data_IF_276382278604
#
_entry.id   IF_276382278604
#
_cell.length_a   1.000
_cell.length_b   1.000
_cell.length_c   1.000
_cell.angle_alpha   90.00
_cell.angle_beta   90.00
_cell.angle_gamma   90.00
#
_symmetry.space_group_name_H-M   'P 1'
#
loop_
_entity.id
_entity.type
_entity.pdbx_description
1 polymer ?
#
# COMPACT_ATOMS: atom_id res chain seq x y z
N UNK A 1 -6.03 18.10 -15.49
CA UNK A 1 -5.90 16.69 -16.47
C UNK A 1 -6.79 15.70 -15.36
N UNK A 2 -7.63 14.55 -15.61
CA UNK A 2 -7.91 13.40 -15.00
C UNK A 2 -6.76 12.76 -14.08
N UNK A 3 -6.31 12.48 -13.15
CA UNK A 3 -5.58 11.75 -12.40
C UNK A 3 -5.37 10.62 -12.66
N UNK A 4 -4.30 9.85 -12.98
CA UNK A 4 -4.03 8.41 -13.42
C UNK A 4 -4.51 7.78 -12.11
N UNK A 5 -5.39 6.66 -12.55
CA UNK A 5 -6.16 5.72 -11.71
C UNK A 5 -5.26 4.33 -12.18
N UNK A 6 -5.03 3.44 -11.36
CA UNK A 6 -4.39 2.20 -11.18
C UNK A 6 -5.16 1.11 -10.17
N UNK A 7 -6.05 0.16 -11.33
CA UNK A 7 -6.63 -0.52 -10.53
C UNK A 7 -6.06 -2.04 -10.79
N UNK A 8 -5.97 -3.10 -9.54
CA UNK A 8 -5.88 -4.44 -9.79
C UNK A 8 -6.20 -5.83 -9.13
N UNK A 9 -5.41 -6.88 -9.13
CA UNK A 9 -6.37 -7.76 -8.13
C UNK A 9 -5.06 -8.57 -7.82
N UNK A 10 -5.45 -9.32 -6.84
CA UNK A 10 -3.77 -10.48 -6.37
C UNK A 10 -4.21 -11.61 -5.58
N UNK A 11 -4.21 -12.83 -6.05
CA UNK A 11 -4.54 -13.69 -5.07
C UNK A 11 -3.72 -13.99 -3.60
N UNK A 12 -3.92 -14.65 -3.01
CA UNK A 12 -3.42 -14.24 -1.73
C UNK A 12 -1.60 -15.32 -1.62
N UNK A 13 -2.12 -15.87 -2.62
CA UNK A 13 -0.74 -16.97 -2.69
C UNK A 13 -0.46 -16.75 -3.55
N UNK A 14 -0.19 -15.79 -4.41
CA UNK A 14 0.15 -15.09 -5.79
C UNK A 14 1.72 -14.81 -5.39
N UNK A 15 2.75 -15.48 -6.36
CA UNK A 15 3.94 -15.58 -5.85
C UNK A 15 4.74 -14.03 -5.98
N UNK A 16 5.81 -13.96 -5.23
CA UNK A 16 6.69 -12.54 -5.10
C UNK A 16 6.66 -12.20 -6.64
N UNK A 17 6.49 -10.41 -6.66
CA UNK A 17 6.83 -10.08 -7.93
C UNK A 17 9.02 -10.11 -8.05
N UNK A 18 8.68 -10.30 -9.53
CA UNK A 18 10.11 -10.12 -10.21
C UNK A 18 11.11 -8.91 -9.42
N UNK A 19 12.09 -8.59 -9.46
CA UNK A 19 12.84 -7.71 -8.74
C UNK A 19 12.28 -6.73 -7.46
N UNK A 20 11.58 -7.34 -6.96
CA UNK A 20 11.24 -6.69 -5.39
C UNK A 20 12.67 -6.66 -4.49
N UNK A 21 12.73 -5.68 -3.66
CA UNK A 21 13.73 -5.59 -3.05
C UNK A 21 13.96 -6.30 -1.38
N UNK A 22 12.67 -6.64 -1.35
CA UNK A 22 12.35 -7.26 0.46
C UNK A 22 12.14 -9.32 -0.59
N UNK A 23 12.57 -9.51 0.62
CA UNK A 23 12.40 -11.67 0.33
C UNK A 23 10.76 -11.63 0.10
N UNK A 24 10.53 -10.95 1.48
CA UNK A 24 9.22 -11.46 1.64
C UNK A 24 8.42 -10.12 1.98
N UNK A 25 7.19 -9.82 1.60
CA UNK A 25 6.06 -8.95 1.81
C UNK A 25 4.47 -9.95 2.36
N UNK A 26 3.43 -9.38 2.36
CA UNK A 26 2.01 -9.94 2.72
C UNK A 26 1.59 -10.02 1.14
N UNK A 27 0.71 -10.50 0.76
CA UNK A 27 0.45 -10.39 -0.58
C UNK A 27 -0.75 -9.13 -0.94
N UNK A 28 -1.16 -8.38 -0.22
CA UNK A 28 -1.82 -6.44 -0.31
C UNK A 28 -1.05 -5.67 -0.33
N UNK A 29 0.12 -6.24 0.66
CA UNK A 29 1.45 -5.02 0.24
C UNK A 29 2.51 -5.15 -1.07
N UNK A 30 2.24 -6.45 -1.64
CA UNK A 30 3.05 -6.37 -3.51
C UNK A 30 2.00 -6.00 -4.64
N UNK A 31 0.54 -6.18 -3.73
CA UNK A 31 -1.14 -5.87 -4.73
C UNK A 31 -0.30 -4.19 -4.87
N UNK A 32 -0.55 -3.54 -3.74
CA UNK A 32 0.28 -1.87 -3.05
C UNK A 32 1.20 -1.61 -4.20
N UNK A 33 1.95 -2.05 -4.04
CA UNK A 33 3.49 -1.57 -4.87
C UNK A 33 3.45 -1.94 -5.95
N UNK A 34 2.80 -3.04 -6.62
CA UNK A 34 2.43 -3.11 -7.87
C UNK A 34 1.78 -2.06 -8.37
N UNK A 35 0.55 -1.66 -8.27
CA UNK A 35 -0.50 -0.52 -8.50
C UNK A 35 0.66 0.64 -8.00
N UNK A 36 1.00 1.13 -7.21
CA UNK A 36 1.95 2.36 -7.16
C UNK A 36 2.98 2.23 -8.75
N UNK A 37 3.64 1.26 -8.69
CA UNK A 37 4.50 1.55 -9.51
C UNK A 37 3.94 1.32 -10.97
N UNK A 38 2.96 0.87 -11.42
CA UNK A 38 2.14 1.54 -12.22
C UNK A 38 1.91 3.24 -12.63
N UNK A 39 1.37 3.74 -11.24
CA UNK A 39 0.88 5.14 -11.97
C UNK A 39 2.24 5.40 -11.99
N UNK A 40 3.59 5.16 -11.36
CA UNK A 40 5.12 5.90 -11.12
C UNK A 40 5.45 5.49 -12.52
N UNK A 41 5.00 4.35 -13.21
CA UNK A 41 5.60 4.54 -14.63
C UNK A 41 4.67 5.54 -15.49
N UNK A 42 3.81 6.07 -15.50
CA UNK A 42 3.19 7.47 -16.51
C UNK A 42 3.30 8.39 -15.85
N UNK A 43 4.03 8.31 -14.81
CA UNK A 43 3.68 9.83 -14.25
C UNK A 43 5.39 10.43 -14.23
N UNK A 44 5.21 11.56 -15.09
CA UNK A 44 6.54 12.65 -14.98
C UNK A 44 6.99 13.27 -14.16
N UNK A 45 6.13 13.54 -12.94
CA UNK A 45 6.93 14.04 -12.44
C UNK A 45 7.87 13.70 -11.09
N UNK A 46 8.70 14.54 -10.78
CA UNK A 46 9.74 14.37 -9.72
C UNK A 46 9.17 13.17 -8.33
N UNK A 47 9.76 12.37 -8.31
CA UNK A 47 9.34 11.20 -6.77
C UNK A 47 9.80 11.65 -5.74
N UNK A 48 10.57 12.82 -5.39
CA UNK A 48 10.86 13.06 -3.58
C UNK A 48 10.83 14.76 -3.64
N UNK A 49 9.73 15.24 -2.98
CA UNK A 49 9.38 14.02 -1.81
C UNK A 49 7.85 13.84 -2.76
N UNK A 50 6.99 11.91 -2.97
CA UNK A 50 6.01 11.86 -2.88
C UNK A 50 5.43 11.23 -1.75
N UNK A 51 4.19 11.38 -1.39
CA UNK A 51 3.85 11.17 -0.23
C UNK A 51 2.62 10.05 -0.29
N UNK A 52 2.87 9.11 0.57
CA UNK A 52 1.24 7.72 0.20
C UNK A 52 0.52 7.63 1.05
N UNK A 53 -0.71 7.44 0.87
CA UNK A 53 -2.00 7.19 1.96
C UNK A 53 -2.50 5.94 1.25
N UNK A 54 -2.31 5.37 2.33
CA UNK A 54 -3.37 3.84 2.17
C UNK A 54 -4.62 3.80 3.20
N UNK A 55 -5.79 3.36 2.45
CA UNK A 55 -6.69 3.03 3.05
C UNK A 55 -7.36 1.74 2.63
N UNK A 56 -7.46 1.08 4.11
CA UNK A 56 -7.32 -0.77 4.00
C UNK A 56 -7.77 -1.57 5.41
N UNK A 57 -8.88 -1.76 5.52
CA UNK A 57 -9.45 -3.08 7.18
C UNK A 57 -8.97 -3.81 7.09
N UNK A 58 -8.24 -4.44 6.01
CA UNK A 58 -7.91 -5.73 6.11
C UNK A 58 -6.17 -5.64 6.11
N UNK A 59 -5.55 -4.66 5.82
CA UNK A 59 -4.09 -3.96 5.55
C UNK A 59 -3.00 -5.63 5.67
N UNK A 60 -2.22 -6.14 6.54
CA UNK A 60 -1.50 -7.54 6.42
C UNK A 60 -1.85 -8.58 6.93
N UNK A 61 -3.41 -8.48 6.76
CA UNK A 61 -3.82 -9.76 7.34
C UNK A 61 -3.94 -10.89 7.65
N UNK A 62 -3.35 -11.45 5.95
CA UNK A 62 -2.81 -12.76 5.52
C UNK A 62 -2.04 -12.91 6.45
N UNK A 63 -0.54 -12.10 6.68
CA UNK A 63 0.89 -12.15 7.15
C UNK A 63 0.46 -12.30 8.41
N UNK A 64 -0.28 -11.32 9.64
CA UNK A 64 -0.69 -11.96 10.57
C UNK A 64 -0.79 -12.95 11.03
N UNK A 65 -1.92 -13.50 10.47
CA UNK A 65 -2.75 -14.83 10.41
C UNK A 65 -1.84 -15.93 10.24
N UNK A 66 -0.64 -15.61 9.68
CA UNK A 66 0.24 -16.77 9.32
C UNK A 66 0.91 -16.69 10.80
N UNK A 67 1.86 -15.60 11.11
CA UNK A 67 2.58 -15.13 12.01
C UNK A 67 1.75 -15.80 13.58
N UNK A 68 0.45 -15.13 13.62
CA UNK A 68 -0.16 -15.83 14.73
C UNK A 68 -0.50 -17.46 14.62
N UNK A 69 -0.66 -18.40 13.95
CA UNK A 69 -0.27 -19.72 13.13
C UNK A 69 0.97 -20.19 13.75
N UNK A 70 2.38 -19.37 13.97
CA UNK A 70 3.38 -20.33 14.06
C UNK A 70 3.82 -19.95 15.11
N UNK A 71 3.32 -18.51 16.05
CA UNK A 71 3.55 -18.73 18.08
C UNK A 71 2.90 -20.03 18.24
N UNK A 72 1.59 -20.28 17.64
CA UNK A 72 0.99 -21.49 18.60
C UNK A 72 1.81 -22.44 18.57
N UNK A 73 2.48 -22.48 17.35
CA UNK A 73 3.93 -24.09 17.67
C UNK A 73 5.64 -23.30 17.80
N UNK A 74 5.08 -22.34 18.77
CA UNK A 74 6.14 -21.81 19.86
C UNK A 74 7.56 -21.42 18.23
N UNK A 75 7.24 -21.15 17.21
CA UNK A 75 8.15 -20.57 16.28
C UNK A 75 7.39 -19.60 15.44
N UNK A 76 8.47 -18.25 15.35
CA UNK A 76 7.91 -17.35 13.85
C UNK A 76 9.09 -16.86 13.33
N UNK A 77 8.72 -16.78 12.29
CA UNK A 77 9.72 -16.31 11.16
C UNK A 77 10.15 -14.86 11.80
N UNK A 78 10.94 -14.20 11.53
CA UNK A 78 11.39 -13.29 11.94
C UNK A 78 10.73 -11.71 10.64
N UNK A 79 11.16 -12.32 8.76
CA UNK A 79 10.62 -12.15 8.07
C UNK A 79 9.54 -11.40 7.82
N UNK A 80 8.57 -13.02 8.36
CA UNK A 80 6.90 -12.61 8.37
C UNK A 80 6.32 -11.31 9.67
N UNK A 81 6.95 -11.66 10.79
CA UNK A 81 7.05 -10.82 12.17
C UNK A 81 7.01 -9.34 11.32
N UNK A 82 8.37 -8.90 10.90
CA UNK A 82 8.35 -7.60 10.72
C UNK A 82 7.46 -6.92 9.27
N UNK A 83 7.01 -8.34 8.59
CA UNK A 83 5.85 -7.67 7.07
C UNK A 83 4.66 -8.03 7.61
N UNK A 84 4.02 -8.17 9.11
CA UNK A 84 2.65 -8.34 9.15
C UNK A 84 2.68 -6.87 10.07
N UNK A 85 3.48 -6.09 10.05
CA UNK A 85 3.02 -4.63 10.30
C UNK A 85 1.82 -4.34 9.32
N UNK A 86 0.83 -3.30 9.83
CA UNK A 86 0.13 -2.50 9.06
C UNK A 86 0.52 -1.58 8.01
N UNK A 87 1.70 -1.07 8.59
CA UNK A 87 2.49 0.24 7.51
C UNK A 87 3.30 -0.57 6.51
N UNK A 88 3.38 -1.94 6.75
CA UNK A 88 4.31 -3.13 5.65
C UNK A 88 3.44 -2.42 4.06
N UNK A 89 1.85 -2.07 3.99
CA UNK A 89 1.05 -2.39 3.38
C UNK A 89 1.51 -1.07 2.28
N UNK A 90 1.64 -0.18 2.72
CA UNK A 90 2.37 1.36 1.98
C UNK A 90 3.63 1.61 2.01
N UNK A 91 4.30 1.54 3.26
CA UNK A 91 5.33 1.11 3.45
C UNK A 91 6.43 0.61 2.75
N UNK A 92 6.12 -0.86 1.88
CA UNK A 92 7.14 -1.47 0.88
C UNK A 92 7.02 -1.05 0.03
N UNK A 93 5.95 0.07 -0.80
CA UNK A 93 6.18 1.10 -1.96
C UNK A 93 7.19 1.74 -1.97
N UNK A 94 7.39 2.62 -0.88
CA UNK A 94 8.28 3.44 -0.32
C UNK A 94 9.79 3.20 -0.46
N UNK A 95 9.55 2.18 0.13
CA UNK A 95 11.02 1.50 0.20
C UNK A 95 11.44 1.06 -1.46
N UNK A 96 10.33 0.31 -2.25
CA UNK A 96 10.46 -0.28 -3.57
C UNK A 96 10.84 1.22 -4.82
N UNK A 97 10.26 2.40 -4.48
CA UNK A 97 10.59 3.60 -5.49
C UNK A 97 11.12 4.34 -4.62
N UNK A 98 11.84 3.91 -3.48
CA UNK A 98 11.97 5.79 -2.83
C UNK A 98 11.58 6.70 -2.43
N UNK A 99 10.09 6.52 -1.49
CA UNK A 99 9.29 7.77 -2.17
C UNK A 99 9.45 7.99 -0.48
N UNK A 100 9.73 9.14 -0.16
CA UNK A 100 10.07 9.77 0.88
C UNK A 100 9.74 11.06 1.60
N UNK A 101 8.08 11.30 0.73
CA UNK A 101 7.06 12.09 1.61
C UNK A 101 5.98 11.42 2.75
N UNK A 102 5.46 12.25 3.64
CA UNK A 102 4.51 11.62 4.31
C UNK A 102 4.00 9.95 4.10
N UNK A 103 3.84 9.19 4.74
CA UNK A 103 3.11 8.06 4.85
C UNK A 103 2.16 7.85 5.55
N UNK A 104 0.86 7.31 5.62
CA UNK A 104 -0.05 6.88 6.12
C UNK A 104 -0.91 5.63 6.12
N UNK A 105 -0.90 4.44 6.99
CA UNK A 105 -2.51 3.61 6.40
C UNK A 105 -3.69 4.10 8.09
N UNK A 106 -4.62 4.33 6.84
CA UNK A 106 -5.80 4.62 7.24
C UNK A 106 -6.81 2.76 7.80
N UNK A 107 -6.50 2.43 9.05
CA UNK A 107 -6.74 0.81 8.97
C UNK A 107 -8.09 0.57 9.16
N UNK A 108 -9.11 1.02 8.07
CA UNK A 108 -10.68 1.36 7.87
C UNK A 108 -11.09 0.89 7.14
N UNK A 109 -12.20 0.67 6.49
CA UNK A 109 -12.92 0.53 5.11
C UNK A 109 -12.78 1.52 4.57
N UNK A 110 -12.44 1.30 2.77
CA UNK A 110 -12.81 2.04 2.01
C UNK A 110 -13.62 3.25 1.85
N UNK A 111 -14.95 2.47 1.95
CA UNK A 111 -16.54 3.66 2.25
C UNK A 111 -16.19 4.65 3.18
N UNK A 112 -15.44 4.40 4.36
CA UNK A 112 -15.02 5.72 5.43
C UNK A 112 -14.31 6.30 5.61
N UNK A 113 -13.11 5.70 5.37
CA UNK A 113 -11.41 5.83 4.79
C UNK A 113 -11.28 6.62 4.12
N UNK A 114 -11.78 6.41 3.04
CA UNK A 114 -11.43 7.65 1.43
C UNK A 114 -11.71 8.78 1.56
N UNK A 115 -12.51 9.50 2.42
CA UNK A 115 -12.82 10.97 2.45
C UNK A 115 -11.89 11.44 3.69
N UNK A 116 -11.96 10.98 4.54
CA UNK A 116 -11.02 11.00 5.58
C UNK A 116 -9.37 11.53 4.87
N UNK A 117 -8.93 10.05 4.07
CA UNK A 117 -7.77 10.29 3.31
C UNK A 117 -7.01 11.52 2.45
N UNK A 118 -8.66 11.46 1.63
CA UNK A 118 -8.49 12.58 0.91
C UNK A 118 -8.19 13.96 1.11
N UNK A 119 -8.86 13.97 2.09
CA UNK A 119 -8.90 15.71 2.82
C UNK A 119 -7.09 15.64 3.72
N UNK A 120 -7.03 14.51 4.22
CA UNK A 120 -5.38 14.29 4.56
C UNK A 120 -4.51 14.65 3.70
N UNK A 121 -4.61 13.68 2.41
CA UNK A 121 -3.99 14.39 0.76
C UNK A 121 -4.04 15.90 0.45
N UNK A 122 -4.91 16.54 0.39
CA UNK A 122 -5.32 17.59 0.08
C UNK A 122 -4.33 18.67 1.54
N UNK A 123 -4.25 18.11 2.47
CA UNK A 123 -3.51 19.22 3.55
C UNK A 123 -1.94 18.86 3.11
N UNK A 124 -1.59 17.72 3.15
CA UNK A 124 -0.29 17.40 2.22
C UNK A 124 0.39 17.93 1.44
N UNK A 125 -0.66 18.09 0.33
CA UNK A 125 -0.54 18.93 -0.93
C UNK A 125 -0.35 20.50 -0.70
N UNK A 126 -0.48 21.14 0.41
CA UNK A 126 -0.74 22.39 0.84
C UNK A 126 1.25 22.70 1.29
N UNK A 127 2.30 22.02 1.32
CA UNK A 127 3.73 21.94 1.66
C UNK A 127 4.44 20.76 2.19
N UNK A 128 3.70 19.65 2.83
CA UNK A 128 4.58 18.85 2.79
C UNK A 128 4.98 17.76 1.58
N UNK A 129 4.24 17.46 0.38
CA UNK A 129 4.27 17.10 -0.62
C UNK A 129 3.82 17.65 -1.81
N UNK A 130 4.88 17.60 -3.53
CA UNK A 130 3.73 17.95 -3.88
C UNK A 130 2.92 17.18 -4.95
N UNK A 131 2.66 15.98 -4.41
CA UNK A 131 1.72 15.14 -4.85
C UNK A 131 2.03 13.80 -3.93
N UNK A 132 0.57 13.55 -4.59
CA UNK A 132 0.52 11.78 -3.17
C UNK A 132 0.28 10.98 -3.71
N UNK A 133 0.21 9.52 -3.44
CA UNK A 133 -0.22 8.24 -3.97
C UNK A 133 -1.49 7.87 -2.85
N UNK A 134 -2.56 7.83 -3.40
CA UNK A 134 -3.62 7.49 -2.40
C UNK A 134 -4.47 5.79 -3.05
N UNK A 135 -3.92 5.12 -2.18
CA UNK A 135 -4.17 4.06 -2.21
C UNK A 135 -5.24 3.13 -1.51
N UNK A 136 -6.52 2.80 -1.82
CA UNK A 136 -7.11 1.78 -1.63
C UNK A 136 -7.58 0.07 -1.75
N UNK A 137 -7.45 -0.74 -0.70
CA UNK A 137 -7.44 -2.16 -0.53
C UNK A 137 -8.52 -2.59 0.08
N UNK A 138 -8.77 -3.12 -0.81
CA UNK A 138 -10.13 -4.11 0.22
C UNK A 138 -9.39 -5.73 -0.30
N UNK A 139 -10.19 -6.92 0.46
CA UNK A 139 -10.37 -8.18 0.38
C UNK A 139 -12.12 -8.32 -0.43
N UNK A 140 -12.30 -9.63 -0.99
CA UNK A 140 -13.54 -9.83 -1.49
C UNK A 140 -13.66 -11.56 -1.10
N UNK A 141 -14.83 -12.01 -0.75
CA UNK A 141 -15.62 -12.95 0.00
C UNK A 141 -14.29 -13.76 -0.59
N UNK A 142 -13.78 -14.13 -1.38
CA UNK A 142 -12.99 -15.44 -2.12
C UNK A 142 -11.54 -14.98 -1.30
N UNK A 143 -11.34 -14.04 -0.28
CA UNK A 143 -9.93 -13.86 -0.29
C UNK A 143 -8.96 -13.06 -1.04
N UNK A 144 -9.31 -13.01 -2.26
CA UNK A 144 -8.57 -12.03 -3.62
C UNK A 144 -8.86 -10.49 -3.14
N UNK A 145 -7.84 -10.09 -2.56
CA UNK A 145 -7.25 -8.51 -2.62
C UNK A 145 -7.34 -7.72 -3.91
N UNK A 146 -8.16 -6.71 -3.75
CA UNK A 146 -8.38 -5.79 -4.95
C UNK A 146 -7.97 -4.35 -4.53
N UNK A 147 -7.52 -3.76 -5.27
CA UNK A 147 -7.06 -2.18 -4.76
C UNK A 147 -7.18 -0.88 -5.99
N UNK A 148 -6.90 -0.19 -5.89
CA UNK A 148 -6.73 1.01 -6.41
C UNK A 148 -5.77 2.04 -6.26
N UNK A 149 -5.11 2.68 -7.06
CA UNK A 149 -3.82 3.62 -6.46
C UNK A 149 -4.24 4.86 -7.46
N UNK A 150 -4.39 6.05 -7.33
CA UNK A 150 -4.89 7.45 -7.82
C UNK A 150 -3.28 8.22 -7.17
N UNK A 151 -2.82 8.89 -8.48
CA UNK A 151 -2.03 10.26 -7.96
C UNK A 151 -2.70 11.70 -7.66
N UNK A 152 -2.68 12.12 -6.63
CA UNK A 152 -3.14 13.43 -6.57
C UNK A 152 -1.99 14.60 -6.42
N UNK A 153 -2.24 15.86 -7.40
CA UNK A 153 -1.06 16.81 -7.04
C UNK A 153 -1.78 17.96 -6.59
N UNK A 154 -0.78 19.02 -5.96
CA UNK A 154 -1.34 20.08 -6.08
C UNK A 154 -1.41 20.82 -7.67
N UNK A 155 -2.66 21.88 -7.51
CA UNK A 155 -3.12 22.62 -9.05
C UNK A 155 -2.25 23.77 -8.90
#
# INVERSE_FOLDING_TARGET
MPEPIATGVRAPDAPRPAGAQVRYADPAAWLVCDLVGRVLRDWPGDREPVGVLGVSEYATGDTLRRVAAEVVKHAVSPLRFVAASPGTLVGLSCLQFGLHGPSLLLTMPPSDGLPVARVLAGRWLTGAAPAVLLVTHEVDRSGTHRGTCELLEAA
#
